data_IF_738842723634
#
_entry.id   IF_738842723634
#
_cell.length_a   1.000
_cell.length_b   1.000
_cell.length_c   1.000
_cell.angle_alpha   90.00
_cell.angle_beta   90.00
_cell.angle_gamma   90.00
#
_symmetry.space_group_name_H-M   'P 1'
#
loop_
_entity.id
_entity.type
_entity.pdbx_description
1 polymer ?
#
# COMPACT_ATOMS: atom_id res chain seq x y z
N UNK A 1 28.73 1.42 0.70
CA UNK A 1 28.71 -0.06 1.11
C UNK A 1 27.34 -0.55 0.37
N UNK A 2 26.87 -0.67 -0.69
CA UNK A 2 25.62 -1.49 -1.25
C UNK A 2 24.68 -1.96 0.03
N UNK A 3 23.43 -1.12 -0.41
CA UNK A 3 22.08 -1.67 -0.28
C UNK A 3 22.00 -2.41 -1.87
N UNK A 4 22.39 -3.30 -2.22
CA UNK A 4 21.97 -4.80 -2.72
C UNK A 4 20.20 -4.35 -3.61
N UNK A 5 20.09 -3.78 -4.67
CA UNK A 5 18.67 -4.23 -4.83
C UNK A 5 18.33 -5.37 -5.27
N UNK A 6 17.60 -6.12 -4.78
CA UNK A 6 16.74 -7.50 -5.24
C UNK A 6 15.26 -6.71 -5.82
N UNK A 7 15.91 -6.28 -6.99
CA UNK A 7 14.67 -6.40 -7.71
C UNK A 7 15.04 -7.32 -8.65
N UNK A 8 14.50 -8.69 -8.13
CA UNK A 8 14.22 -10.06 -9.31
C UNK A 8 13.85 -9.13 -10.37
N UNK A 9 13.85 -8.86 -11.48
CA UNK A 9 13.62 -8.59 -13.12
C UNK A 9 12.81 -10.39 -13.21
N UNK A 10 11.64 -10.32 -12.63
CA UNK A 10 10.82 -11.35 -13.29
C UNK A 10 10.34 -10.90 -14.51
N UNK A 11 10.66 -11.19 -15.38
CA UNK A 11 9.84 -10.59 -17.06
C UNK A 11 8.51 -10.75 -16.86
N UNK A 12 7.66 -11.47 -16.02
CA UNK A 12 6.41 -11.81 -15.98
C UNK A 12 5.82 -10.80 -14.75
N UNK A 13 4.70 -9.95 -14.69
CA UNK A 13 4.16 -9.02 -14.02
C UNK A 13 3.52 -10.03 -13.34
N UNK A 14 3.24 -10.83 -12.22
CA UNK A 14 2.53 -11.45 -11.12
C UNK A 14 1.09 -10.86 -11.23
N UNK A 15 1.25 -9.47 -11.01
CA UNK A 15 0.02 -8.95 -10.93
C UNK A 15 -0.87 -8.89 -11.77
N UNK A 16 -0.66 -8.78 -12.76
CA UNK A 16 -1.46 -8.55 -14.32
C UNK A 16 -1.27 -9.27 -15.32
N UNK A 17 -0.28 -10.49 -15.17
CA UNK A 17 -0.43 -11.30 -16.42
C UNK A 17 -0.39 -13.06 -15.44
N UNK A 18 -1.31 -13.89 -16.74
CA UNK A 18 -1.35 -14.76 -15.86
C UNK A 18 -0.03 -16.29 -15.40
N UNK A 19 0.14 -16.31 -14.64
CA UNK A 19 0.85 -16.67 -13.93
C UNK A 19 1.60 -18.47 -14.21
N UNK A 20 -0.08 -19.16 -14.56
CA UNK A 20 0.18 -20.47 -14.44
C UNK A 20 0.89 -20.93 -15.85
N UNK A 21 0.94 -20.17 -16.94
CA UNK A 21 2.16 -20.55 -18.16
C UNK A 21 3.51 -20.63 -17.55
N UNK A 22 3.94 -19.80 -16.83
CA UNK A 22 5.22 -19.74 -16.16
C UNK A 22 5.84 -20.41 -15.16
N UNK A 23 4.76 -21.22 -14.64
CA UNK A 23 5.41 -21.89 -13.32
C UNK A 23 6.02 -23.12 -13.87
N UNK A 24 7.61 -23.44 -13.31
CA UNK A 24 8.24 -24.37 -13.57
C UNK A 24 7.83 -26.12 -12.72
N UNK A 25 7.50 -26.62 -13.10
CA UNK A 25 6.85 -28.13 -12.99
C UNK A 25 7.94 -28.93 -11.79
N UNK A 26 9.41 -28.39 -12.20
CA UNK A 26 10.42 -28.62 -11.46
C UNK A 26 11.11 -27.92 -10.09
N UNK A 27 9.73 -27.15 -10.00
CA UNK A 27 9.70 -26.22 -8.50
C UNK A 27 11.00 -26.41 -7.25
N UNK A 28 11.96 -25.89 -7.04
CA UNK A 28 12.54 -25.96 -5.94
C UNK A 28 11.57 -25.55 -4.53
N UNK A 29 11.31 -26.06 -3.62
CA UNK A 29 10.01 -25.45 -2.69
C UNK A 29 11.01 -25.24 -1.42
N UNK A 30 12.50 -24.66 -0.87
CA UNK A 30 13.26 -24.32 -0.18
C UNK A 30 13.77 -25.36 0.58
N UNK A 31 14.79 -24.83 1.52
CA UNK A 31 16.07 -25.68 1.76
C UNK A 31 15.56 -26.64 2.84
N UNK A 32 14.82 -26.28 3.73
CA UNK A 32 13.94 -26.60 5.09
C UNK A 32 12.83 -28.26 4.37
N UNK A 33 11.79 -28.09 3.39
CA UNK A 33 11.15 -28.49 2.79
C UNK A 33 11.92 -29.95 2.43
N UNK A 34 12.74 -29.90 1.44
CA UNK A 34 13.86 -30.55 0.38
C UNK A 34 14.41 -31.45 1.88
N UNK A 35 15.13 -30.91 2.40
CA UNK A 35 15.74 -31.74 4.18
C UNK A 35 14.66 -32.60 4.37
N UNK A 36 13.78 -31.86 5.04
CA UNK A 36 12.65 -32.70 5.69
C UNK A 36 12.27 -33.98 4.57
N UNK A 37 11.60 -33.17 3.19
CA UNK A 37 11.61 -34.81 2.62
C UNK A 37 12.43 -35.64 2.26
N UNK A 38 13.75 -35.28 2.31
CA UNK A 38 14.73 -36.84 1.87
C UNK A 38 14.70 -37.09 3.27
N UNK A 39 15.09 -36.42 5.28
CA UNK A 39 14.76 -37.30 6.08
C UNK A 39 13.44 -38.22 5.96
N UNK A 40 11.80 -38.01 5.33
CA UNK A 40 11.05 -38.81 5.22
C UNK A 40 11.03 -39.93 4.46
N UNK A 41 11.81 -39.86 3.29
CA UNK A 41 12.39 -40.59 2.53
C UNK A 41 11.24 -41.61 1.65
N UNK A 42 10.11 -40.38 1.28
CA UNK A 42 8.83 -40.36 0.96
C UNK A 42 8.70 -41.40 -0.39
N UNK A 43 7.76 -41.87 -0.78
CA UNK A 43 7.48 -42.14 -2.35
C UNK A 43 7.49 -40.82 -3.18
N UNK A 44 7.99 -41.29 -4.15
CA UNK A 44 8.29 -39.82 -5.67
C UNK A 44 6.82 -39.28 -5.82
N UNK A 45 5.90 -40.49 -5.86
CA UNK A 45 4.44 -39.59 -6.09
C UNK A 45 4.00 -38.63 -4.88
N UNK A 46 4.45 -39.24 -3.64
CA UNK A 46 3.88 -38.52 -2.78
C UNK A 46 4.30 -36.73 -2.59
N UNK A 47 5.54 -36.88 -2.92
CA UNK A 47 6.44 -35.64 -2.93
C UNK A 47 5.80 -34.91 -3.99
N UNK A 48 5.49 -35.57 -5.24
CA UNK A 48 4.92 -34.66 -6.53
C UNK A 48 3.83 -34.36 -6.42
N UNK A 49 3.39 -34.85 -6.01
CA UNK A 49 1.34 -34.63 -5.49
C UNK A 49 1.46 -33.44 -4.43
N UNK A 50 2.17 -33.67 -3.06
CA UNK A 50 3.00 -32.14 -2.34
C UNK A 50 3.42 -31.18 -3.54
N UNK A 51 4.35 -31.38 -3.88
CA UNK A 51 4.44 -30.08 -4.79
C UNK A 51 4.02 -29.60 -5.65
N UNK A 52 2.71 -30.00 -6.34
CA UNK A 52 1.72 -30.02 -7.31
C UNK A 52 0.40 -29.46 -6.26
N UNK A 53 0.14 -29.66 -5.38
CA UNK A 53 -0.81 -28.89 -3.99
C UNK A 53 -0.17 -27.55 -3.92
N UNK A 54 1.37 -27.34 -3.59
CA UNK A 54 2.02 -26.15 -3.38
C UNK A 54 1.96 -24.94 -4.64
N UNK A 55 1.83 -25.85 -5.75
CA UNK A 55 2.21 -24.93 -7.00
C UNK A 55 0.56 -24.57 -7.18
N UNK A 56 -0.76 -25.34 -7.34
CA UNK A 56 -1.75 -25.05 -7.54
C UNK A 56 -2.44 -24.32 -6.49
N UNK A 57 -2.00 -23.89 -5.08
CA UNK A 57 -1.93 -23.51 -3.60
C UNK A 57 -1.82 -21.63 -4.93
N UNK A 58 -0.63 -21.48 -4.97
CA UNK A 58 0.46 -20.38 -5.11
C UNK A 58 -0.14 -19.59 -6.27
N UNK A 59 -0.88 -20.90 -7.77
CA UNK A 59 -1.45 -19.55 -9.20
C UNK A 59 -2.84 -19.25 -8.32
N UNK A 60 -3.31 -20.35 -7.37
CA UNK A 60 -4.46 -20.06 -6.96
C UNK A 60 -5.05 -18.40 -6.19
N UNK A 61 -3.87 -18.64 -5.32
CA UNK A 61 -3.56 -17.47 -4.39
C UNK A 61 -3.50 -16.24 -5.31
N UNK A 62 -2.78 -16.52 -6.10
CA UNK A 62 -2.51 -14.60 -6.87
C UNK A 62 -3.45 -14.51 -7.95
N UNK A 63 -4.12 -15.80 -8.79
CA UNK A 63 -5.42 -15.33 -9.03
C UNK A 63 -7.06 -14.50 -8.52
N UNK A 64 -7.04 -15.02 -7.32
CA UNK A 64 -7.65 -14.61 -5.79
C UNK A 64 -7.00 -13.11 -5.88
N UNK A 65 -5.64 -12.83 -5.68
CA UNK A 65 -5.29 -11.69 -5.40
C UNK A 65 -5.70 -10.81 -6.36
N UNK A 66 -5.25 -11.30 -7.75
CA UNK A 66 -5.34 -10.54 -9.05
C UNK A 66 -7.25 -10.19 -9.09
N UNK A 67 -8.37 -10.79 -8.82
CA UNK A 67 -9.75 -10.65 -8.89
C UNK A 67 -9.85 -9.84 -7.62
N UNK A 68 -9.07 -9.59 -6.40
CA UNK A 68 -9.51 -8.72 -5.47
C UNK A 68 -8.77 -7.14 -5.91
N UNK A 69 -7.98 -7.06 -6.56
CA UNK A 69 -7.00 -5.84 -6.61
C UNK A 69 -8.20 -4.78 -8.03
N UNK A 70 -7.95 -3.50 -7.30
CA UNK A 70 -9.08 -2.94 -8.21
C UNK A 70 -8.15 -2.61 -9.37
N UNK A 71 -8.52 -2.00 -10.41
CA UNK A 71 -8.56 -1.89 -11.80
C UNK A 71 -7.69 -0.43 -11.85
N UNK A 72 -7.81 0.07 -10.86
CA UNK A 72 -6.33 1.57 -10.66
C UNK A 72 -5.71 1.20 -10.23
N UNK A 73 -4.82 0.19 -9.33
CA UNK A 73 -4.13 -0.21 -8.85
C UNK A 73 -2.79 0.08 -9.14
N UNK A 74 -2.46 0.33 -10.58
CA UNK A 74 -1.44 1.06 -10.98
C UNK A 74 -1.41 2.65 -10.47
N UNK A 75 -1.94 2.98 -10.26
CA UNK A 75 -2.16 4.52 -10.36
C UNK A 75 -2.36 4.50 -8.60
N UNK A 76 -2.92 4.26 -7.95
CA UNK A 76 -2.91 3.94 -6.58
C UNK A 76 -1.17 3.86 -6.37
N UNK A 77 -0.62 2.90 -6.82
CA UNK A 77 0.66 2.47 -6.38
C UNK A 77 1.35 4.42 -7.12
N UNK A 78 0.86 4.69 -7.82
CA UNK A 78 1.93 5.93 -7.97
C UNK A 78 1.57 7.50 -6.94
N UNK A 79 0.45 7.19 -5.84
CA UNK A 79 -0.14 8.14 -5.22
C UNK A 79 1.53 8.75 -4.20
N UNK A 80 2.33 7.60 -4.06
CA UNK A 80 3.78 7.73 -3.27
C UNK A 80 4.45 9.21 -3.38
N UNK A 81 4.25 9.30 -4.51
CA UNK A 81 4.84 10.87 -5.38
C UNK A 81 4.23 11.91 -4.07
N UNK A 82 3.17 11.61 -3.54
CA UNK A 82 2.60 12.87 -1.93
C UNK A 82 3.22 12.36 -1.32
N UNK A 83 4.61 11.40 -0.96
CA UNK A 83 5.13 11.49 0.04
C UNK A 83 6.07 12.84 0.48
N UNK A 84 6.36 13.49 1.50
CA UNK A 84 7.55 14.42 1.48
C UNK A 84 8.52 14.46 0.79
N UNK A 85 9.21 13.27 1.00
CA UNK A 85 10.53 13.08 0.31
C UNK A 85 10.52 13.52 -1.44
N UNK A 86 9.20 12.59 -2.20
CA UNK A 86 8.54 12.61 -3.26
C UNK A 86 8.15 13.90 -3.80
N UNK A 87 7.50 15.19 -3.11
CA UNK A 87 7.11 16.17 -3.53
C UNK A 87 7.98 17.51 -3.47
N UNK A 88 9.15 17.44 -2.72
CA UNK A 88 10.43 18.33 -2.76
C UNK A 88 11.27 18.05 -3.76
N UNK A 89 11.68 17.17 -4.42
CA UNK A 89 12.14 16.41 -5.66
C UNK A 89 11.80 17.97 -6.83
N UNK A 90 13.20 18.65 -7.41
CA UNK A 90 13.10 19.07 -8.47
C UNK A 90 12.41 18.48 -9.64
N UNK A 91 13.01 17.34 -9.84
CA UNK A 91 12.33 16.27 -10.74
C UNK A 91 11.43 15.49 -10.48
N UNK A 92 10.40 15.55 -10.83
CA UNK A 92 8.99 14.31 -10.30
C UNK A 92 8.45 13.92 -11.07
N UNK A 93 7.55 12.69 -11.07
CA UNK A 93 6.57 12.77 -11.94
C UNK A 93 5.57 13.59 -12.01
N UNK A 94 4.43 13.79 -13.22
CA UNK A 94 3.68 14.18 -13.40
C UNK A 94 2.43 13.76 -12.27
N UNK A 95 1.54 14.66 -11.93
CA UNK A 95 0.28 14.13 -11.13
C UNK A 95 -0.90 13.72 -11.77
N UNK A 96 -0.76 14.37 -13.17
CA UNK A 96 -1.67 14.11 -14.20
C UNK A 96 -2.84 12.82 -14.53
N UNK A 97 -2.30 11.66 -14.38
CA UNK A 97 -2.72 10.59 -14.84
C UNK A 97 -3.77 10.27 -13.24
N UNK A 98 -2.78 10.39 -12.04
CA UNK A 98 -3.67 10.55 -10.83
C UNK A 98 -5.50 11.77 -10.85
N UNK A 99 -4.90 12.99 -11.06
CA UNK A 99 -5.90 13.84 -11.01
C UNK A 99 -6.74 13.27 -12.28
N UNK A 100 -6.97 12.32 -13.63
CA UNK A 100 -7.35 11.76 -14.26
C UNK A 100 -8.48 10.68 -13.76
N UNK A 101 -8.08 10.08 -12.84
CA UNK A 101 -8.95 8.63 -12.33
C UNK A 101 -9.73 9.65 -10.73
N UNK A 102 -9.41 10.73 -10.36
CA UNK A 102 -10.07 11.41 -9.42
C UNK A 102 -10.96 12.04 -10.16
N UNK A 103 -11.32 12.20 -11.68
CA UNK A 103 -12.27 12.69 -12.28
C UNK A 103 -12.26 14.68 -12.19
N UNK A 104 -10.53 14.60 -12.04
CA UNK A 104 -10.53 16.44 -11.99
C UNK A 104 -10.38 16.82 -13.35
N UNK A 105 -11.28 17.77 -13.73
CA UNK A 105 -11.21 18.49 -14.91
C UNK A 105 -10.24 19.45 -15.25
N UNK A 106 -9.99 19.01 -16.99
CA UNK A 106 -8.94 20.19 -16.96
C UNK A 106 -8.75 21.11 -16.26
N UNK A 107 -9.25 22.34 -16.41
CA UNK A 107 -9.22 23.37 -15.84
C UNK A 107 -8.33 23.15 -14.25
N UNK A 108 -9.17 22.49 -13.54
CA UNK A 108 -8.45 21.81 -12.34
C UNK A 108 -7.22 21.11 -12.15
N UNK A 109 -6.59 20.06 -13.68
CA UNK A 109 -5.26 19.76 -13.78
C UNK A 109 -4.45 20.65 -13.84
N UNK A 110 -4.84 21.93 -14.64
CA UNK A 110 -3.51 22.96 -15.05
C UNK A 110 -3.36 23.52 -13.88
N UNK A 111 -4.42 23.88 -12.62
CA UNK A 111 -3.79 24.50 -11.26
C UNK A 111 -2.86 24.12 -10.74
N UNK A 112 -3.66 22.48 -10.56
CA UNK A 112 -2.84 21.03 -10.02
C UNK A 112 -1.16 20.91 -10.58
N UNK A 113 -1.22 21.01 -11.91
CA UNK A 113 -0.10 20.84 -12.13
C UNK A 113 1.16 22.13 -12.10
N UNK A 114 0.14 23.46 -11.80
CA UNK A 114 1.35 24.56 -11.80
C UNK A 114 1.97 24.84 -10.44
N UNK A 115 0.95 24.08 -9.47
CA UNK A 115 0.83 24.32 -7.77
C UNK A 115 2.13 23.00 -7.74
N UNK A 116 1.86 22.09 -8.00
CA UNK A 116 3.29 20.95 -8.19
C UNK A 116 4.32 21.19 -7.99
N UNK A 117 4.37 22.02 -9.90
CA UNK A 117 5.42 22.75 -9.86
C UNK A 117 6.36 23.69 -9.20
N UNK A 118 5.26 24.76 -8.17
CA UNK A 118 5.69 25.66 -7.85
C UNK A 118 6.31 25.11 -6.18
N UNK A 119 5.81 23.80 -5.28
CA UNK A 119 5.80 23.82 -4.18
C UNK A 119 6.87 23.69 -3.72
N UNK A 120 8.24 23.32 -4.29
CA UNK A 120 9.51 23.29 -4.50
C UNK A 120 10.29 24.65 -4.15
N UNK A 121 10.00 25.21 -4.66
CA UNK A 121 10.21 27.02 -4.24
C UNK A 121 10.12 27.92 -3.21
N UNK A 122 9.08 26.74 -2.44
CA UNK A 122 8.57 27.51 -0.94
C UNK A 122 9.61 26.81 0.17
N UNK A 123 10.34 27.32 1.06
CA UNK A 123 11.25 26.16 2.32
C UNK A 123 10.07 26.36 3.27
N UNK A 124 9.84 25.31 2.93
CA UNK A 124 8.55 24.39 4.42
C UNK A 124 9.65 24.16 5.66
N UNK A 125 8.67 24.14 6.76
CA UNK A 125 9.31 23.91 8.35
C UNK A 125 8.67 22.53 8.39
N UNK A 126 7.75 22.16 8.39
CA UNK A 126 7.78 20.72 8.63
C UNK A 126 8.55 19.50 7.64
N UNK A 127 9.16 19.08 7.51
CA UNK A 127 9.98 18.15 6.82
C UNK A 127 10.10 17.03 7.45
N UNK A 128 9.81 16.70 8.52
CA UNK A 128 9.74 15.25 9.53
C UNK A 128 8.76 14.17 9.01
N UNK A 129 7.38 15.26 8.78
CA UNK A 129 6.41 14.06 8.52
C UNK A 129 5.42 14.61 7.29
N UNK A 130 4.72 13.28 6.54
CA UNK A 130 4.19 13.96 5.26
C UNK A 130 3.43 14.33 6.09
N UNK A 131 2.36 14.03 7.14
CA UNK A 131 0.85 14.66 7.13
C UNK A 131 1.10 16.32 7.52
N UNK A 132 1.90 16.07 8.18
CA UNK A 132 2.32 17.58 9.28
C UNK A 132 2.54 18.62 7.93
N UNK A 133 3.74 18.23 7.06
CA UNK A 133 4.15 18.85 5.59
C UNK A 133 2.71 19.55 5.23
N UNK A 134 1.08 18.62 4.30
CA UNK A 134 0.48 18.74 4.12
C UNK A 134 -0.09 19.69 4.62
N UNK A 135 -0.56 19.89 6.13
CA UNK A 135 -1.06 20.97 6.97
C UNK A 135 -0.60 21.83 6.52
N UNK A 136 0.76 22.12 6.75
CA UNK A 136 1.62 23.53 6.58
C UNK A 136 1.14 23.95 5.10
N UNK A 137 0.86 23.27 4.15
CA UNK A 137 1.10 23.57 2.71
C UNK A 137 -0.40 24.22 2.56
N UNK A 138 -1.30 23.51 3.31
CA UNK A 138 -3.04 23.81 3.25
C UNK A 138 -3.12 25.29 3.95
N UNK A 139 -2.23 25.58 5.39
CA UNK A 139 -2.17 26.82 5.68
C UNK A 139 -1.54 27.80 5.43
N UNK A 140 -0.56 27.66 4.28
CA UNK A 140 0.32 28.38 4.30
C UNK A 140 -0.46 29.51 3.11
N UNK A 141 -0.50 30.87 3.03
CA UNK A 141 -0.61 32.45 2.33
C UNK A 141 0.43 32.97 2.31
N UNK A 142 0.40 33.30 0.90
CA UNK A 142 0.97 34.72 0.01
C UNK A 142 1.15 35.80 0.93
N UNK A 143 1.79 36.95 0.29
CA UNK A 143 1.82 38.12 0.72
C UNK A 143 0.63 38.84 0.12
N UNK A 144 -0.45 38.08 -0.88
CA UNK A 144 -1.45 38.36 -0.44
C UNK A 144 -2.97 37.93 0.06
N UNK A 145 -2.30 37.02 1.07
CA UNK A 145 -3.15 36.37 2.02
C UNK A 145 -3.97 35.06 1.58
N UNK A 146 -3.27 34.76 0.45
CA UNK A 146 -4.30 33.70 -0.53
C UNK A 146 -3.54 32.62 -0.28
N UNK A 147 -3.81 31.22 -0.50
CA UNK A 147 -2.94 30.26 -0.82
C UNK A 147 -2.65 29.63 -2.06
N UNK A 148 -1.56 29.62 -2.56
CA UNK A 148 -1.47 29.52 -3.95
C UNK A 148 -1.12 28.16 -4.31
N UNK A 149 -1.17 26.85 -3.27
CA UNK A 149 -1.33 25.43 -2.75
C UNK A 149 -2.82 25.08 -2.77
N UNK A 150 -3.77 25.75 -2.49
CA UNK A 150 -4.67 25.43 -2.38
C UNK A 150 -5.48 24.29 -2.62
N UNK A 151 -5.51 24.02 -4.45
CA UNK A 151 -6.00 22.86 -4.76
C UNK A 151 -5.68 21.85 -4.50
N UNK A 152 -4.17 21.96 -4.90
CA UNK A 152 -3.05 20.93 -4.57
C UNK A 152 -2.93 20.19 -3.35
N UNK A 153 -2.94 21.02 -2.15
CA UNK A 153 -3.13 20.42 -0.84
C UNK A 153 -4.11 19.53 -0.62
N UNK A 154 -5.57 20.30 -0.75
CA UNK A 154 -6.98 19.92 -0.87
C UNK A 154 -6.98 18.31 -1.81
N UNK A 155 -6.34 18.27 -2.19
CA UNK A 155 -6.21 16.88 -3.79
C UNK A 155 -4.92 16.09 -2.62
N UNK A 156 -4.10 16.17 -2.62
CA UNK A 156 -2.92 15.67 -1.87
C UNK A 156 -3.60 15.09 -0.24
N UNK A 157 -4.55 16.04 0.53
CA UNK A 157 -4.82 15.40 1.85
C UNK A 157 -5.96 13.90 1.37
N UNK A 158 -6.89 14.75 0.38
CA UNK A 158 -7.78 13.71 0.32
C UNK A 158 -7.11 12.23 -0.40
N UNK A 159 -6.14 12.40 -1.34
CA UNK A 159 -5.40 11.19 -1.02
C UNK A 159 -4.53 10.33 -0.13
N UNK A 160 -4.06 10.80 0.82
CA UNK A 160 -3.43 10.65 2.04
C UNK A 160 -4.58 10.51 3.24
N UNK A 161 -5.83 10.26 3.35
CA UNK A 161 -6.80 9.74 3.73
C UNK A 161 -7.09 8.48 3.04
N UNK A 162 -6.67 8.39 1.81
CA UNK A 162 -6.71 6.84 1.41
C UNK A 162 -6.43 5.94 1.98
N UNK A 163 -6.82 4.53 2.86
CA UNK A 163 -6.19 3.28 3.40
C UNK A 163 -5.17 3.12 2.25
N UNK A 164 -4.02 3.29 1.98
CA UNK A 164 -3.23 3.09 1.04
C UNK A 164 -2.68 1.80 1.27
N UNK A 165 -2.28 1.05 3.32
CA UNK A 165 -1.37 0.20 3.06
C UNK A 165 -2.34 -0.71 3.81
N UNK A 166 -2.05 -1.93 3.96
CA UNK A 166 -2.56 -2.80 5.35
C UNK A 166 -2.11 -2.37 6.97
N UNK A 167 -0.79 -1.55 7.06
CA UNK A 167 -0.45 -1.21 8.03
C UNK A 167 -2.05 -0.65 9.26
N UNK A 168 -3.26 0.78 9.04
CA UNK A 168 -4.20 0.22 9.47
C UNK A 168 -5.43 -1.12 9.71
N UNK A 169 -5.48 -1.85 8.80
CA UNK A 169 -5.48 -3.40 9.06
C UNK A 169 -5.27 -3.48 10.41
N UNK A 170 -3.85 -4.15 9.91
CA UNK A 170 -3.31 -4.24 11.24
C UNK A 170 -2.71 -4.14 12.20
N UNK A 171 -3.07 -2.53 12.39
CA UNK A 171 -3.19 -2.01 13.22
C UNK A 171 -4.79 -2.34 14.37
N UNK A 172 -5.74 -2.54 13.71
CA UNK A 172 -7.07 -3.13 13.95
C UNK A 172 -6.90 -4.56 14.54
N UNK A 173 -6.10 -5.27 13.72
CA UNK A 173 -5.81 -6.70 14.19
C UNK A 173 -5.50 -6.84 15.54
N UNK A 174 -3.96 -6.46 15.76
CA UNK A 174 -3.58 -6.28 16.49
C UNK A 174 -4.55 -5.52 18.12
N UNK A 175 -5.15 -4.56 17.72
CA UNK A 175 -6.16 -4.15 18.71
C UNK A 175 -6.81 -5.25 19.00
N UNK A 176 -7.58 -5.66 18.21
CA UNK A 176 -8.09 -7.52 18.35
C UNK A 176 -7.62 -8.33 19.03
N UNK A 177 -6.51 -8.65 18.92
CA UNK A 177 -5.69 -9.79 19.61
C UNK A 177 -5.30 -8.88 21.18
N UNK A 178 -5.28 -8.08 21.49
CA UNK A 178 -5.45 -7.50 22.35
C UNK A 178 -6.72 -7.63 23.20
N UNK A 179 -7.64 -7.50 22.54
CA UNK A 179 -9.10 -7.77 23.00
C UNK A 179 -9.13 -9.11 23.56
N UNK A 180 -9.38 -9.66 22.21
CA UNK A 180 -9.10 -11.24 22.45
C UNK A 180 -8.18 -11.72 23.16
N UNK A 181 -7.70 -12.63 24.27
CA UNK A 181 -6.97 -12.69 25.35
C UNK A 181 -7.17 -14.39 25.13
N UNK A 182 -6.15 -15.05 25.15
CA UNK A 182 -6.78 -16.49 25.72
C UNK A 182 -7.55 -16.96 26.24
N UNK A 183 -7.80 -16.29 26.82
CA UNK A 183 -8.74 -16.43 28.29
C UNK A 183 -9.74 -16.09 27.65
N UNK A 184 -9.96 -14.94 26.87
CA UNK A 184 -11.00 -14.05 26.68
C UNK A 184 -11.08 -14.70 24.76
N UNK A 185 -11.46 -15.57 24.26
CA UNK A 185 -11.27 -15.83 22.94
C UNK A 185 -13.06 -15.97 22.40
N UNK A 186 -13.63 -16.30 22.63
CA UNK A 186 -14.96 -16.56 22.63
C UNK A 186 -16.14 -15.06 22.84
N UNK A 187 -15.95 -14.24 22.03
CA UNK A 187 -16.78 -12.98 21.82
C UNK A 187 -17.65 -13.10 20.61
N UNK A 188 -18.52 -12.54 20.62
CA UNK A 188 -19.59 -12.55 19.62
C UNK A 188 -19.05 -11.13 18.60
N UNK A 189 -19.38 -11.00 17.27
CA UNK A 189 -18.68 -10.09 16.46
C UNK A 189 -19.39 -8.36 16.79
N UNK A 190 -20.49 -8.93 17.21
CA UNK A 190 -21.38 -7.41 17.85
C UNK A 190 -20.23 -6.80 18.63
N UNK A 191 -20.07 -7.93 20.19
CA UNK A 191 -19.51 -7.19 21.47
C UNK A 191 -18.42 -7.12 21.23
N UNK A 192 -17.65 -7.67 20.10
CA UNK A 192 -15.78 -7.17 19.62
C UNK A 192 -15.87 -6.09 19.08
N UNK A 193 -16.82 -5.59 17.84
CA UNK A 193 -16.84 -4.21 17.36
C UNK A 193 -17.50 -2.97 18.51
N UNK A 194 -18.08 -3.30 19.36
CA UNK A 194 -18.65 -2.59 20.38
C UNK A 194 -17.13 -2.00 20.96
N UNK A 195 -16.49 -2.99 21.94
CA UNK A 195 -14.87 -3.06 22.41
C UNK A 195 -14.50 -1.83 21.78
N UNK A 196 -14.17 -2.95 20.53
CA UNK A 196 -13.40 -1.54 19.69
C UNK A 196 -13.76 -0.05 18.95
N UNK A 197 -14.90 -0.17 19.00
CA UNK A 197 -15.25 1.32 18.59
C UNK A 197 -15.12 2.12 19.95
N UNK A 198 -15.28 1.74 20.91
CA UNK A 198 -15.34 2.28 22.42
C UNK A 198 -13.92 2.89 22.68
N UNK A 199 -12.63 1.76 22.42
CA UNK A 199 -11.52 1.77 22.56
C UNK A 199 -10.84 3.31 21.36
N UNK A 200 -11.73 3.00 20.05
CA UNK A 200 -11.37 3.81 18.76
C UNK A 200 -11.45 5.57 19.03
N UNK A 201 -12.85 5.38 19.77
CA UNK A 201 -13.33 6.83 20.23
C UNK A 201 -12.46 7.48 21.49
N UNK A 202 -12.18 6.31 22.62
CA UNK A 202 -11.64 6.92 24.10
C UNK A 202 -10.34 7.33 23.15
N UNK A 203 -9.64 6.06 22.16
CA UNK A 203 -8.22 7.27 21.71
C UNK A 203 -8.91 8.80 20.88
N UNK A 204 -9.24 8.66 20.52
CA UNK A 204 -9.27 9.98 19.74
C UNK A 204 -9.70 11.04 20.53
N UNK A 205 -10.41 11.37 21.36
CA UNK A 205 -10.47 12.46 22.44
C UNK A 205 -9.05 12.29 23.74
N UNK A 206 -8.49 11.42 23.79
CA UNK A 206 -6.83 11.96 24.29
C UNK A 206 -6.33 12.27 23.50
#
# INVERSE_FOLDING_TARGET
MTHEKWVVYTRVHVLTQNIASYVDPSLYMGYALETKLREYNLAREVTQNLKQRCVNFTIKFVTELQARLPTNFAVLRKMSIFSLQETLKVVKPPIVEIAQEFNICATGIDKLISQWRNIVFIQWQCTSSTADFWCEVMDYKDAAGNNPFKELAAFATILLKLPHSNADVERVFSQVNLVKTKLRNSLSTSTLNAILYVRFVLKRIN
#
